data_IF_599457922580
#
_entry.id   IF_599457922580
#
_cell.length_a   1.000
_cell.length_b   1.000
_cell.length_c   1.000
_cell.angle_alpha   90.00
_cell.angle_beta   90.00
_cell.angle_gamma   90.00
#
_symmetry.space_group_name_H-M   'P 1'
#
loop_
_entity.id
_entity.type
_entity.pdbx_description
1 polymer ?
#
# COMPACT_ATOMS: atom_id res chain seq x y z
N UNK A 1 -2.42 2.99 7.07
CA UNK A 1 -1.08 3.30 6.44
C UNK A 1 -0.63 4.89 6.56
N UNK A 2 -0.92 5.47 6.15
CA UNK A 2 -0.64 6.93 6.15
C UNK A 2 -0.47 7.14 7.78
N UNK A 3 -1.42 7.19 8.68
CA UNK A 3 -0.97 8.03 10.28
C UNK A 3 0.25 6.91 11.06
N UNK A 4 0.24 5.54 10.28
CA UNK A 4 1.96 4.90 10.93
C UNK A 4 3.30 5.33 9.92
N UNK A 5 3.42 5.77 8.93
CA UNK A 5 4.10 6.40 7.79
C UNK A 5 4.45 7.46 9.02
N UNK A 6 3.49 8.53 8.85
CA UNK A 6 4.16 9.62 10.20
C UNK A 6 4.64 9.41 11.16
N UNK A 7 4.08 8.59 12.25
CA UNK A 7 4.30 8.00 13.24
C UNK A 7 5.73 7.81 13.48
N UNK A 8 6.36 6.98 11.93
CA UNK A 8 8.07 6.34 11.73
C UNK A 8 8.39 7.87 11.35
N UNK A 9 7.80 8.57 10.55
CA UNK A 9 8.79 9.91 10.45
C UNK A 9 9.13 10.81 11.53
N UNK A 10 8.01 10.96 12.74
CA UNK A 10 8.14 11.66 13.61
C UNK A 10 9.23 11.05 14.66
N UNK A 11 8.66 9.88 14.77
CA UNK A 11 10.35 8.99 15.47
C UNK A 11 11.70 9.14 15.03
N UNK A 12 11.74 9.09 13.90
CA UNK A 12 13.09 9.26 12.70
C UNK A 12 13.67 10.78 13.05
N UNK A 13 12.78 11.39 13.18
CA UNK A 13 12.95 12.86 13.05
C UNK A 13 13.48 13.90 14.34
N UNK A 14 12.84 13.13 15.52
CA UNK A 14 13.23 13.10 17.07
C UNK A 14 15.09 12.29 17.15
N UNK A 15 15.09 11.26 16.61
CA UNK A 15 16.64 10.81 17.06
C UNK A 15 17.66 11.61 16.20
N UNK A 16 17.29 11.13 14.48
CA UNK A 16 18.18 11.92 13.60
C UNK A 16 17.14 13.45 12.91
N UNK A 17 17.74 14.56 13.30
CA UNK A 17 16.71 16.00 13.57
C UNK A 17 17.92 16.74 12.13
N UNK A 18 18.48 15.80 12.06
CA UNK A 18 19.43 16.28 10.29
C UNK A 18 18.93 15.80 9.05
N UNK A 19 17.96 14.79 9.35
CA UNK A 19 17.32 14.22 8.43
C UNK A 19 16.12 14.97 7.15
N UNK A 20 16.19 15.23 6.48
CA UNK A 20 15.60 15.84 5.38
C UNK A 20 14.50 14.42 4.76
N UNK A 21 13.25 14.62 5.58
CA UNK A 21 12.07 14.22 5.22
C UNK A 21 10.80 15.43 4.81
N UNK A 22 10.40 15.07 3.85
CA UNK A 22 8.98 15.68 2.92
C UNK A 22 7.88 14.98 3.74
N UNK A 23 7.44 16.08 4.47
CA UNK A 23 6.01 15.25 5.10
C UNK A 23 5.06 15.37 4.62
N UNK A 24 5.06 16.16 3.98
CA UNK A 24 3.58 16.54 2.69
C UNK A 24 3.77 15.28 1.60
N UNK A 25 5.09 15.39 1.34
CA UNK A 25 5.46 13.82 -0.01
C UNK A 25 4.51 12.71 0.95
N UNK A 26 4.90 12.79 2.46
CA UNK A 26 4.28 11.56 3.14
C UNK A 26 3.03 10.76 2.97
N UNK A 27 2.10 12.41 3.22
CA UNK A 27 0.73 12.40 3.62
C UNK A 27 0.24 12.22 2.33
N UNK A 28 0.77 13.01 1.14
CA UNK A 28 -0.07 12.65 -0.35
C UNK A 28 0.15 11.29 -0.94
N UNK A 29 1.99 11.06 -0.48
CA UNK A 29 1.74 9.63 -1.11
C UNK A 29 1.23 8.52 -0.03
N UNK A 30 1.25 8.53 1.08
CA UNK A 30 0.19 7.59 1.91
C UNK A 30 -1.19 7.94 1.55
N UNK A 31 -1.83 8.62 1.51
CA UNK A 31 -3.32 8.87 0.78
C UNK A 31 -3.46 8.13 -0.63
N UNK A 32 -2.44 8.50 -1.05
CA UNK A 32 -2.52 8.20 -2.91
C UNK A 32 -2.47 6.76 -3.68
N UNK A 33 -1.23 6.25 -2.06
CA UNK A 33 -0.57 5.08 -2.84
C UNK A 33 -1.40 3.91 -3.64
N UNK A 34 -2.71 3.35 -2.93
CA UNK A 34 -3.69 2.45 -3.47
C UNK A 34 -4.63 3.26 -4.41
N UNK A 35 -4.41 4.56 -4.89
CA UNK A 35 -5.48 5.51 -5.64
C UNK A 35 -5.93 4.12 -6.58
N UNK A 36 -5.13 3.71 -7.12
CA UNK A 36 -5.46 2.87 -8.30
C UNK A 36 -6.22 1.95 -8.61
N UNK A 37 -6.32 1.05 -7.05
CA UNK A 37 -7.49 -0.42 -6.48
C UNK A 37 -8.72 -0.02 -7.13
N UNK A 38 -8.87 1.57 -7.37
CA UNK A 38 -10.93 1.56 -7.84
C UNK A 38 -10.46 1.28 -9.29
N UNK A 39 -9.55 0.93 -10.09
CA UNK A 39 -9.46 0.69 -11.48
C UNK A 39 -9.37 -1.21 -11.96
N UNK A 40 -8.31 -1.52 -10.70
CA UNK A 40 -7.69 -2.69 -10.65
C UNK A 40 -8.61 -3.58 -10.32
N UNK A 41 -9.76 -3.33 -9.17
CA UNK A 41 -11.02 -3.82 -8.68
C UNK A 41 -12.36 -3.66 -8.98
N UNK A 42 -12.28 -2.49 -10.16
CA UNK A 42 -13.76 -2.76 -10.41
C UNK A 42 -14.52 -3.90 -10.95
N UNK A 43 -15.48 -4.36 -10.37
CA UNK A 43 -16.01 -5.19 -10.93
C UNK A 43 -16.33 -5.59 -12.46
N UNK A 44 -16.45 -5.08 -13.17
CA UNK A 44 -16.64 -4.93 -14.69
C UNK A 44 -15.60 -5.16 -14.89
N UNK A 45 -14.40 -4.15 -14.88
CA UNK A 45 -13.12 -4.72 -15.62
C UNK A 45 -12.27 -6.04 -14.67
N UNK A 46 -12.75 -6.72 -13.58
CA UNK A 46 -12.45 -8.09 -13.20
C UNK A 46 -13.16 -9.24 -14.28
N UNK A 47 -14.53 -8.73 -14.54
CA UNK A 47 -15.68 -9.49 -14.87
C UNK A 47 -14.92 -9.58 -16.62
N UNK A 48 -14.18 -8.42 -17.22
CA UNK A 48 -14.06 -9.02 -18.37
C UNK A 48 -12.52 -9.61 -18.45
N UNK A 49 -11.61 -8.78 -17.75
CA UNK A 49 -10.33 -9.98 -17.80
C UNK A 49 -10.42 -11.20 -17.24
N UNK A 50 -11.84 -11.95 -16.49
CA UNK A 50 -11.73 -13.22 -16.11
C UNK A 50 -12.33 -13.97 -17.65
N UNK A 51 -12.67 -13.31 -18.27
CA UNK A 51 -13.66 -13.78 -19.51
C UNK A 51 -12.88 -13.99 -20.58
N UNK A 52 -11.64 -13.60 -21.34
CA UNK A 52 -10.77 -13.06 -21.99
C UNK A 52 -9.72 -12.41 -21.50
N UNK A 53 -8.61 -13.11 -20.74
CA UNK A 53 -6.97 -11.92 -20.36
C UNK A 53 -6.12 -11.89 -21.67
N UNK A 54 -6.77 -12.63 -22.82
CA UNK A 54 -5.69 -12.57 -23.99
C UNK A 54 -5.91 -11.26 -24.45
N UNK A 55 -6.77 -10.85 -25.02
CA UNK A 55 -6.87 -9.22 -25.18
C UNK A 55 -6.39 -7.73 -24.62
N UNK A 56 -6.12 -7.93 -23.48
CA UNK A 56 -5.57 -7.13 -22.41
C UNK A 56 -4.87 -7.44 -21.41
N UNK A 57 -5.08 -8.52 -21.34
CA UNK A 57 -4.10 -9.11 -19.09
C UNK A 57 -5.48 -8.99 -18.75
N UNK A 58 -4.53 -9.52 -17.00
CA UNK A 58 -5.21 -9.52 -15.86
C UNK A 58 -4.70 -9.66 -14.80
N UNK A 59 -4.47 -8.36 -13.84
CA UNK A 59 -5.16 -7.34 -14.69
C UNK A 59 -4.67 -6.25 -15.38
N UNK A 60 -5.12 -5.40 -16.49
CA UNK A 60 -4.70 -5.23 -17.53
C UNK A 60 -3.58 -4.47 -16.99
N UNK A 61 -3.88 -2.78 -16.01
CA UNK A 61 -3.46 -2.50 -15.52
C UNK A 61 -3.04 -2.53 -13.45
N UNK A 62 -2.38 -2.72 -12.86
CA UNK A 62 -2.36 -2.99 -11.82
C UNK A 62 -2.62 -1.51 -10.98
N UNK A 63 -2.27 -1.92 -10.16
CA UNK A 63 -3.17 -0.27 -9.03
C UNK A 63 -2.06 0.58 -8.84
N UNK A 64 -0.70 -0.03 -8.78
CA UNK A 64 0.34 0.98 -8.65
C UNK A 64 0.59 1.93 -9.95
N UNK A 65 0.42 1.20 -11.33
CA UNK A 65 0.54 1.79 -12.49
C UNK A 65 -0.30 2.43 -12.77
N UNK A 66 -1.68 2.18 -12.93
CA UNK A 66 -2.97 3.31 -12.61
C UNK A 66 -3.15 4.26 -11.41
N UNK A 67 -2.81 3.99 -10.50
CA UNK A 67 -2.39 4.79 -9.39
C UNK A 67 -1.22 5.90 -9.77
N UNK A 68 0.04 5.80 -10.56
CA UNK A 68 0.74 6.73 -11.01
C UNK A 68 -0.10 7.63 -12.02
N UNK A 69 -0.33 6.86 -12.87
CA UNK A 69 -1.36 7.73 -14.34
C UNK A 69 -2.19 8.62 -13.16
N UNK A 70 -3.25 8.17 -12.84
CA UNK A 70 -4.30 9.15 -11.88
C UNK A 70 -3.58 10.35 -11.25
N UNK A 71 -2.21 9.90 -10.26
CA UNK A 71 -1.80 11.28 -10.28
C UNK A 71 -1.21 12.06 -10.80
N UNK A 72 -0.32 11.57 -12.21
CA UNK A 72 -0.09 12.99 -12.59
C UNK A 72 -1.32 13.51 -13.80
N UNK A 73 -1.92 12.83 -14.19
CA UNK A 73 -3.23 13.08 -14.67
C UNK A 73 -4.17 14.16 -13.93
N UNK A 74 -4.36 14.52 -12.73
CA UNK A 74 -4.65 15.66 -11.90
C UNK A 74 -3.58 16.15 -11.16
N UNK A 75 -2.68 16.40 -12.05
CA UNK A 75 -1.53 17.80 -11.83
C UNK A 75 -0.56 17.42 -10.09
N UNK A 76 -0.56 16.21 -9.64
CA UNK A 76 0.39 15.59 -8.28
C UNK A 76 1.55 15.73 -8.65
N UNK A 77 2.39 15.86 -7.99
CA UNK A 77 4.00 16.00 -8.31
C UNK A 77 4.73 14.34 -8.19
N UNK A 78 5.74 14.46 -9.47
CA UNK A 78 6.20 13.07 -9.63
C UNK A 78 7.11 12.50 -8.51
N UNK A 79 6.72 13.03 -7.25
CA UNK A 79 7.20 12.83 -6.14
C UNK A 79 5.83 11.10 -5.32
N UNK A 80 5.13 11.71 -5.84
CA UNK A 80 3.19 11.42 -5.08
C UNK A 80 2.89 9.87 -6.06
N UNK A 81 3.53 10.18 -7.50
CA UNK A 81 3.18 9.70 -8.56
C UNK A 81 3.85 8.15 -8.31
N UNK A 82 5.03 8.38 -7.69
CA UNK A 82 6.59 7.65 -7.82
C UNK A 82 5.87 7.10 -6.48
N UNK A 83 5.68 7.22 -5.39
CA UNK A 83 5.55 6.61 -4.23
C UNK A 83 3.93 5.95 -4.93
N UNK A 84 2.91 6.07 -5.86
CA UNK A 84 1.98 5.19 -6.11
C UNK A 84 2.57 4.36 -6.74
N UNK A 85 3.40 4.44 -7.73
CA UNK A 85 4.09 3.48 -8.77
C UNK A 85 4.67 2.42 -8.26
N UNK A 86 5.41 2.64 -7.07
CA UNK A 86 6.55 2.08 -6.42
C UNK A 86 6.43 1.45 -4.84
N UNK A 87 5.40 1.44 -4.25
CA UNK A 87 4.95 1.01 -2.97
C UNK A 87 4.55 -0.25 -3.34
N UNK A 88 4.61 -0.95 -4.01
CA UNK A 88 4.11 -2.27 -4.42
C UNK A 88 5.11 -3.03 -4.58
N UNK A 89 5.61 -4.52 -5.21
CA UNK A 89 6.45 -5.39 -6.27
C UNK A 89 7.21 -4.60 -7.33
N UNK A 90 6.37 -3.57 -8.02
CA UNK A 90 6.93 -2.72 -9.25
C UNK A 90 8.41 -2.02 -8.61
N UNK A 91 8.13 -1.30 -7.12
CA UNK A 91 9.16 -1.11 -6.76
C UNK A 91 10.49 -1.83 -6.39
N UNK A 92 10.39 -2.77 -6.83
CA UNK A 92 11.73 -3.88 -6.51
C UNK A 92 12.12 -3.75 -8.05
N UNK A 93 12.01 -2.92 -8.90
CA UNK A 93 12.53 -2.87 -10.64
C UNK A 93 13.12 -1.39 -10.34
N UNK A 94 13.14 -0.28 -9.62
CA UNK A 94 13.52 0.62 -9.25
C UNK A 94 13.87 0.97 -8.16
N UNK A 95 14.81 2.17 -7.93
CA UNK A 95 15.09 2.85 -6.64
C UNK A 95 14.21 3.50 -6.41
N UNK A 96 13.37 3.42 -4.88
CA UNK A 96 12.17 4.16 -4.12
C UNK A 96 13.01 5.31 -4.04
N UNK A 97 12.33 6.52 -3.56
CA UNK A 97 12.79 7.67 -3.14
C UNK A 97 12.33 7.41 -1.56
N UNK A 98 13.30 8.14 -0.50
CA UNK A 98 12.99 7.60 0.77
C UNK A 98 11.55 7.64 1.47
N UNK A 99 11.04 9.21 0.55
CA UNK A 99 9.22 8.81 0.90
C UNK A 99 8.68 7.82 0.62
N UNK A 100 8.71 6.98 -0.93
CA UNK A 100 7.95 5.93 -1.10
C UNK A 100 8.55 4.72 -0.05
N UNK A 101 10.35 4.95 0.25
CA UNK A 101 10.34 3.78 0.94
C UNK A 101 9.42 3.76 2.90
N UNK A 102 9.49 4.92 3.51
CA UNK A 102 8.38 5.32 4.51
C UNK A 102 7.26 5.11 3.68
N UNK A 103 6.47 5.21 2.87
CA UNK A 103 5.22 4.61 2.93
C UNK A 103 4.91 2.89 2.17
N UNK A 104 5.81 2.52 1.36
CA UNK A 104 6.01 1.10 1.35
C UNK A 104 6.17 0.38 2.72
N UNK A 105 7.29 0.57 3.64
CA UNK A 105 7.29 -0.11 4.81
C UNK A 105 6.13 -0.19 5.61
N UNK A 106 5.49 1.20 5.80
CA UNK A 106 4.72 1.55 6.40
C UNK A 106 2.73 0.35 5.96
N UNK A 107 3.02 0.40 4.72
CA UNK A 107 2.09 -0.56 4.40
C UNK A 107 2.13 -2.07 4.68
N UNK A 108 3.13 -2.39 4.16
CA UNK A 108 3.57 -3.71 4.61
C UNK A 108 3.64 -4.15 5.92
N UNK A 109 4.19 -3.18 6.68
CA UNK A 109 3.85 -3.25 8.34
C UNK A 109 2.87 -3.87 8.79
N UNK A 110 1.82 -2.69 8.02
CA UNK A 110 0.21 -2.70 8.54
C UNK A 110 -0.66 -3.93 8.70
N UNK A 111 -0.09 -4.46 7.12
CA UNK A 111 -0.96 -6.02 6.35
C UNK A 111 -0.33 -7.42 7.38
N UNK A 112 1.22 -7.07 7.74
CA UNK A 112 1.92 -7.92 8.52
C UNK A 112 1.58 -8.22 9.86
N UNK A 113 1.28 -6.97 10.33
CA UNK A 113 0.76 -6.67 11.99
C UNK A 113 -0.56 -7.24 11.61
N UNK A 114 -1.83 -7.14 11.01
CA UNK A 114 -2.93 -7.83 10.76
C UNK A 114 -2.99 -9.34 10.85
N UNK A 115 -2.18 -9.18 10.07
CA UNK A 115 -2.53 -10.75 9.53
C UNK A 115 -1.53 -11.43 10.73
N UNK A 116 -0.96 -11.61 10.80
CA UNK A 116 -0.10 -11.95 12.59
C UNK A 116 -0.97 -12.09 13.85
N UNK A 117 -1.54 -10.85 13.68
CA UNK A 117 -2.61 -10.79 14.76
C UNK A 117 -4.09 -11.65 14.83
N UNK A 118 -4.10 -12.57 13.54
CA UNK A 118 -5.12 -13.32 12.85
C UNK A 118 -6.79 -11.94 12.74
N UNK A 119 -6.64 -11.01 12.21
CA UNK A 119 -7.67 -9.59 11.67
C UNK A 119 -7.86 -10.38 10.19
N UNK A 120 -7.20 -10.85 9.49
CA UNK A 120 -7.10 -10.85 8.11
C UNK A 120 -7.91 -12.09 8.08
N UNK A 121 -8.56 -11.90 6.93
CA UNK A 121 -9.92 -13.00 6.04
C UNK A 121 -8.76 -14.53 5.24
N UNK A 122 -9.42 -15.98 5.44
CA UNK A 122 -8.33 -16.72 4.85
C UNK A 122 -8.41 -16.20 3.27
N UNK A 123 -7.11 -16.61 2.99
CA UNK A 123 -7.24 -16.17 1.13
C UNK A 123 -6.99 -14.83 0.98
N UNK A 124 -7.24 -13.68 2.00
CA UNK A 124 -6.14 -12.23 1.76
C UNK A 124 -5.11 -12.03 1.79
N UNK A 125 -4.60 -12.80 1.69
CA UNK A 125 -3.05 -12.40 2.67
C UNK A 125 -2.40 -13.42 1.22
N UNK A 126 -1.43 -12.64 0.69
CA UNK A 126 -0.32 -13.86 -0.19
C UNK A 126 0.35 -15.20 0.31
N UNK A 127 0.53 -16.21 -0.43
CA UNK A 127 1.24 -16.94 0.38
C UNK A 127 2.65 -16.75 0.79
N UNK A 128 3.48 -16.11 -0.10
CA UNK A 128 4.48 -15.33 0.67
C UNK A 128 4.55 -14.52 1.82
N UNK A 129 3.81 -13.83 2.11
CA UNK A 129 3.33 -13.37 3.50
C UNK A 129 2.74 -14.30 4.62
N UNK A 130 2.16 -15.47 4.01
CA UNK A 130 1.49 -16.57 5.13
C UNK A 130 2.47 -17.70 5.95
N UNK A 131 3.60 -17.91 4.96
CA UNK A 131 4.61 -18.70 5.49
C UNK A 131 5.30 -17.81 6.11
N UNK A 132 5.36 -16.34 6.84
CA UNK A 132 6.27 -15.67 7.84
C UNK A 132 6.12 -15.75 9.10
N UNK A 133 4.38 -16.17 9.48
CA UNK A 133 4.01 -16.14 10.62
C UNK A 133 2.51 -17.07 10.82
N UNK A 134 2.53 -17.83 12.08
CA UNK A 134 1.71 -18.41 12.49
C UNK A 134 0.93 -17.29 12.96
N UNK A 135 -0.63 -17.08 12.71
CA UNK A 135 -1.91 -16.55 13.19
C UNK A 135 -2.25 -16.39 14.90
N UNK A 136 -2.13 -15.26 15.35
CA UNK A 136 -2.30 -15.44 17.07
C UNK A 136 -3.68 -14.94 16.83
N UNK A 137 -4.95 -16.16 17.90
CA UNK A 137 -6.01 -15.71 17.73
C UNK A 137 -6.61 -14.47 18.56
N UNK A 138 -7.42 -13.96 17.54
CA UNK A 138 -7.73 -12.61 18.15
C UNK A 138 -8.79 -13.07 19.59
N UNK A 139 -8.19 -11.79 20.57
CA UNK A 139 -8.94 -11.83 21.93
C UNK A 139 -10.51 -12.01 21.36
N UNK A 140 -11.43 -12.58 21.82
CA UNK A 140 -12.81 -12.41 21.82
C UNK A 140 -12.73 -11.10 22.71
N UNK A 141 -13.82 -10.14 21.88
CA UNK A 141 -14.47 -8.41 22.08
C UNK A 141 -15.01 -8.71 23.76
N UNK A 142 -14.72 -8.15 24.79
CA UNK A 142 -15.77 -7.80 25.69
C UNK A 142 -17.12 -7.00 24.70
N UNK A 143 -18.46 -8.04 25.00
CA UNK A 143 -19.36 -6.95 24.80
C UNK A 143 -19.21 -5.51 24.30
N UNK A 144 -18.96 -4.80 23.54
CA UNK A 144 -18.78 -3.16 23.68
C UNK A 144 -20.17 -2.87 24.94
N UNK A 145 -18.97 -2.15 25.78
CA UNK A 145 -20.11 -1.43 26.98
C UNK A 145 -20.76 -0.68 26.50
N UNK A 146 -22.11 -0.47 26.70
CA UNK A 146 -23.20 -0.06 25.94
C UNK A 146 -23.16 1.79 26.76
#
# INVERSE_FOLDING_TARGET
MTRLALASVDYFADVYPEAVIDRDVVICGGLCHDVGKAWECDPENQKRWKADASLVGRPSLRHPVYGAYICLTVGLPESVAHIAACHSPEGDNVKRSLECIIVHEADVAWWKISAASGLTRDGTIPDHFAKMFEPRKPREMPRAAE
#
